data_IF_046576597196
#
_entry.id   IF_046576597196
#
_cell.length_a   1.000
_cell.length_b   1.000
_cell.length_c   1.000
_cell.angle_alpha   90.00
_cell.angle_beta   90.00
_cell.angle_gamma   90.00
#
_symmetry.space_group_name_H-M   'P 1'
#
loop_
_entity.id
_entity.type
_entity.pdbx_description
1 polymer ?
#
# COMPACT_ATOMS: atom_id res chain seq x y z
N UNK A 1 -7.21 -8.39 -16.63
CA UNK A 1 -5.88 -8.43 -16.64
C UNK A 1 -5.20 -9.53 -16.08
N UNK A 2 -5.50 -9.45 -14.27
CA UNK A 2 -5.24 -10.68 -14.00
C UNK A 2 -5.15 -12.45 -14.10
N UNK A 3 -6.28 -12.70 -14.93
CA UNK A 3 -6.38 -13.98 -15.22
C UNK A 3 -5.57 -14.30 -16.10
N UNK A 4 -4.98 -13.16 -16.94
CA UNK A 4 -4.16 -13.26 -17.97
C UNK A 4 -2.59 -13.93 -17.92
N UNK A 5 -1.99 -12.96 -16.91
CA UNK A 5 -1.04 -13.52 -16.14
C UNK A 5 -0.80 -14.67 -15.55
N UNK A 6 -1.92 -15.34 -14.95
CA UNK A 6 -1.70 -16.19 -14.40
C UNK A 6 -1.72 -17.15 -15.31
N UNK A 7 -2.45 -17.27 -16.36
CA UNK A 7 -2.05 -17.58 -17.53
C UNK A 7 -1.21 -18.26 -18.46
N UNK A 8 -0.18 -17.15 -18.33
CA UNK A 8 1.36 -16.98 -18.77
C UNK A 8 2.15 -17.82 -17.68
N UNK A 9 2.08 -17.07 -17.08
CA UNK A 9 2.60 -17.85 -15.21
C UNK A 9 2.53 -17.88 -14.42
N UNK A 10 1.69 -19.29 -14.00
CA UNK A 10 1.69 -19.82 -12.74
C UNK A 10 1.98 -19.32 -11.40
N UNK A 11 3.04 -18.96 -11.85
CA UNK A 11 3.92 -18.53 -10.00
C UNK A 11 3.50 -17.23 -9.97
N UNK A 12 3.49 -16.21 -11.20
CA UNK A 12 2.60 -14.66 -10.70
C UNK A 12 1.88 -14.36 -9.80
N UNK A 13 2.10 -14.02 -8.54
CA UNK A 13 0.84 -13.66 -8.13
C UNK A 13 0.65 -11.78 -7.45
N UNK A 14 -0.23 -11.56 -7.74
CA UNK A 14 -0.76 -10.31 -6.93
C UNK A 14 -0.49 -10.08 -5.71
N UNK A 15 0.74 -8.98 -5.36
CA UNK A 15 0.57 -8.81 -4.37
C UNK A 15 0.37 -7.84 -3.39
N UNK A 16 0.89 -6.72 -3.93
CA UNK A 16 -0.12 -5.26 -4.12
C UNK A 16 -0.19 -4.34 -4.95
N UNK A 17 -0.14 -3.06 -4.56
CA UNK A 17 -0.54 -2.51 -5.94
C UNK A 17 0.62 -0.67 -5.50
N UNK A 18 0.51 -0.21 -6.61
CA UNK A 18 1.97 1.09 -6.32
C UNK A 18 1.38 2.16 -6.59
N UNK A 19 1.98 3.31 -6.54
CA UNK A 19 1.08 4.77 -6.83
C UNK A 19 2.25 5.42 -6.99
N UNK A 20 1.79 6.38 -8.16
CA UNK A 20 2.46 7.29 -8.83
C UNK A 20 2.74 8.75 -7.65
N UNK A 21 3.79 9.08 -7.24
CA UNK A 21 3.86 10.09 -6.10
C UNK A 21 4.96 10.79 -5.70
N UNK A 22 4.99 11.89 -5.15
CA UNK A 22 5.76 11.91 -4.24
C UNK A 22 4.68 11.82 -2.75
N UNK A 23 3.85 12.05 -2.66
CA UNK A 23 3.55 11.72 -1.38
C UNK A 23 2.05 10.62 -0.90
N UNK A 24 1.51 10.63 -0.10
CA UNK A 24 0.33 9.68 0.07
C UNK A 24 -0.91 10.63 0.08
N UNK A 25 -1.77 10.01 -0.60
CA UNK A 25 -3.19 10.69 -0.57
C UNK A 25 -3.96 10.39 0.36
N UNK A 26 -5.08 11.19 0.71
CA UNK A 26 -6.42 10.45 1.61
C UNK A 26 -7.00 9.05 1.08
N UNK A 27 -7.77 9.43 -0.07
CA UNK A 27 -7.84 8.60 -1.01
C UNK A 27 -7.44 7.22 -1.10
N UNK A 28 -6.23 7.23 -0.84
CA UNK A 28 -4.87 6.25 -0.95
C UNK A 28 -5.58 4.76 0.20
N UNK A 29 -6.35 5.27 1.37
CA UNK A 29 -6.54 4.73 2.60
C UNK A 29 -7.77 3.78 2.22
N UNK A 30 -8.76 4.19 1.41
CA UNK A 30 -9.99 3.94 0.74
C UNK A 30 -9.59 2.74 -0.43
N UNK A 31 -8.87 2.84 -1.18
CA UNK A 31 -7.95 2.06 -2.21
C UNK A 31 -7.60 1.22 -1.50
N UNK A 32 -6.45 1.02 -0.16
CA UNK A 32 -6.03 -0.23 -0.21
C UNK A 32 -6.92 -0.99 0.94
N UNK A 33 -8.20 -0.33 1.34
CA UNK A 33 -9.25 -1.35 1.91
C UNK A 33 -9.82 -2.03 0.79
N UNK A 34 -9.94 -1.45 -0.64
CA UNK A 34 -10.44 -2.21 -1.46
C UNK A 34 -9.43 -3.55 -1.73
N UNK A 35 -8.28 -3.21 -1.61
CA UNK A 35 -7.04 -4.37 -2.00
C UNK A 35 -7.44 -5.36 -0.81
N UNK A 36 -7.59 -5.09 0.19
CA UNK A 36 -7.37 -6.38 1.15
C UNK A 36 -8.55 -7.52 0.73
N UNK A 37 -9.52 -7.05 -0.21
CA UNK A 37 -10.21 -8.27 -1.16
C UNK A 37 -9.67 -9.04 -1.80
N UNK A 38 -8.45 -9.02 -2.26
CA UNK A 38 -7.76 -9.41 -2.90
C UNK A 38 -6.30 -10.01 -2.52
N UNK A 39 -5.49 -9.03 -1.65
CA UNK A 39 -4.61 -10.07 -0.71
C UNK A 39 -4.70 -10.15 0.86
N UNK A 40 -4.65 -10.73 1.43
CA UNK A 40 -4.67 -10.45 2.95
C UNK A 40 -3.72 -9.27 3.44
N UNK A 41 -2.42 -9.08 2.99
CA UNK A 41 -1.72 -8.03 3.16
C UNK A 41 -1.18 -6.99 2.47
N UNK A 42 -1.58 -6.11 1.84
CA UNK A 42 -1.07 -5.14 0.71
C UNK A 42 -0.99 -4.40 1.25
N UNK A 43 0.16 -4.19 1.05
CA UNK A 43 1.76 -3.06 1.12
C UNK A 43 1.34 -2.01 -0.30
N UNK A 44 1.01 -0.89 0.17
CA UNK A 44 1.22 0.38 -0.73
C UNK A 44 2.21 0.52 -0.87
N UNK A 45 3.16 0.82 -2.21
CA UNK A 45 4.33 1.27 -2.41
C UNK A 45 4.14 2.66 -3.30
N UNK A 46 4.97 3.48 -2.75
CA UNK A 46 5.01 4.97 -3.78
C UNK A 46 6.08 4.99 -3.96
N UNK A 47 5.91 5.28 -6.00
CA UNK A 47 7.42 5.28 -6.73
C UNK A 47 7.27 6.67 -7.14
N UNK A 48 8.58 7.49 -6.89
CA UNK A 48 9.11 8.54 -7.09
C UNK A 48 9.59 8.63 -8.81
N UNK A 49 8.91 9.06 -9.76
CA UNK A 49 9.10 9.08 -11.20
C UNK A 49 10.57 9.83 -11.35
N UNK A 50 10.65 11.02 -10.43
CA UNK A 50 11.80 12.25 -10.78
C UNK A 50 12.06 12.00 -9.33
N UNK A 51 13.53 11.49 -8.85
CA UNK A 51 14.02 10.89 -7.75
C UNK A 51 14.95 12.81 -7.67
N UNK A 52 14.65 13.59 -6.44
CA UNK A 52 15.39 15.23 -6.37
C UNK A 52 16.51 14.80 -5.83
N UNK A 53 16.38 13.58 -4.84
CA UNK A 53 17.45 13.09 -3.68
C UNK A 53 18.03 11.65 -4.24
N UNK A 54 19.43 11.58 -3.81
CA UNK A 54 20.21 10.57 -4.00
C UNK A 54 19.61 9.14 -2.97
N UNK A 55 18.92 8.29 -3.11
CA UNK A 55 18.43 7.07 -2.48
C UNK A 55 17.69 5.93 -3.22
N UNK A 56 17.09 5.46 -2.95
CA UNK A 56 15.96 4.46 -3.35
C UNK A 56 14.62 5.46 -3.64
N UNK A 57 14.34 4.99 -5.40
CA UNK A 57 13.14 6.34 -5.74
C UNK A 57 11.83 5.03 -4.89
N UNK A 58 12.13 4.88 -4.22
CA UNK A 58 10.37 3.99 -3.37
C UNK A 58 10.11 3.88 -1.98
N UNK A 59 8.80 4.51 -1.71
CA UNK A 59 8.68 4.29 -0.03
C UNK A 59 7.65 3.24 0.01
N UNK A 60 7.92 2.10 0.72
CA UNK A 60 6.35 1.45 0.99
C UNK A 60 5.45 1.41 2.37
N UNK A 61 4.71 1.03 2.55
CA UNK A 61 3.42 1.43 3.76
C UNK A 61 2.75 0.30 3.56
N UNK A 62 2.38 0.33 4.94
CA UNK A 62 1.39 -0.89 5.53
C UNK A 62 0.57 -0.64 6.35
N UNK A 63 -1.17 -0.86 6.50
CA UNK A 63 -2.01 -0.33 7.40
C UNK A 63 -1.89 -1.18 8.45
N UNK A 64 -2.01 0.14 9.77
CA UNK A 64 -2.23 -0.21 10.60
C UNK A 64 -3.13 0.00 11.34
N UNK A 65 -4.07 -0.83 12.07
CA UNK A 65 -5.25 -0.12 13.54
C UNK A 65 -4.68 0.22 14.42
N UNK A 66 -5.03 2.16 14.74
CA UNK A 66 -4.64 2.60 15.75
C UNK A 66 -5.29 2.81 16.32
N UNK A 67 -5.23 1.73 17.91
CA UNK A 67 -6.84 2.15 19.06
C UNK A 67 -6.11 3.08 19.82
N UNK A 68 -6.82 4.23 19.84
CA UNK A 68 -6.32 5.57 21.01
C UNK A 68 -6.63 4.80 22.29
N UNK A 69 -6.45 5.02 23.13
CA UNK A 69 -6.84 4.86 24.60
C UNK A 69 -7.86 5.64 25.38
N UNK A 70 -8.31 6.61 24.37
CA UNK A 70 -9.96 7.21 24.97
C UNK A 70 -10.96 6.59 24.86
N UNK A 71 -11.40 5.63 25.26
CA UNK A 71 -12.51 4.80 25.40
C UNK A 71 -13.79 5.29 24.60
N UNK A 72 -13.91 6.62 23.71
CA UNK A 72 -14.82 6.61 23.10
C UNK A 72 -14.36 6.85 21.87
N UNK A 73 -13.35 6.57 21.44
CA UNK A 73 -13.01 6.79 19.50
C UNK A 73 -13.06 5.46 19.04
N UNK A 74 -13.69 5.41 17.60
CA UNK A 74 -13.37 4.36 16.69
C UNK A 74 -11.72 4.49 16.25
N UNK A 75 -11.67 3.32 15.96
CA UNK A 75 -10.62 2.96 15.58
C UNK A 75 -10.10 3.45 13.95
N UNK A 76 -8.97 4.02 14.30
CA UNK A 76 -8.68 4.32 13.01
C UNK A 76 -7.46 3.89 11.88
N UNK A 77 -7.33 3.40 11.10
CA UNK A 77 -6.60 2.92 9.81
C UNK A 77 -5.54 3.61 9.34
N UNK A 78 -3.96 3.74 10.00
CA UNK A 78 -2.87 4.93 9.68
C UNK A 78 -2.00 3.62 8.30
N UNK A 79 -1.22 4.22 7.62
CA UNK A 79 -0.04 4.42 6.86
C UNK A 79 0.98 3.90 7.33
N UNK A 80 1.72 3.05 8.19
CA UNK A 80 3.40 3.17 8.95
C UNK A 80 4.27 2.81 7.59
N UNK A 81 5.17 3.70 7.49
CA UNK A 81 6.70 3.73 6.55
C UNK A 81 7.16 2.07 6.93
N UNK A 82 7.53 1.12 5.98
CA UNK A 82 8.38 0.00 6.21
C UNK A 82 9.60 0.84 5.82
N UNK A 83 11.14 0.24 6.88
CA UNK A 83 11.81 0.36 6.94
C UNK A 83 12.59 -0.77 6.05
N UNK A 84 13.98 -0.74 5.55
CA UNK A 84 14.42 -1.31 4.42
C UNK A 84 16.07 -1.12 5.03
#
# INVERSE_FOLDING_TARGET
MFSVFKRINAKEQVVSWYSTGPKLRENDLDIHRLFHNYVPNPVLVIIIVQPKELGIPTKAYYDVEEVKENATQKSQKIFFSCSF
#
